data_IF_725056121527
#
_entry.id   IF_725056121527
#
_cell.length_a   1.000
_cell.length_b   1.000
_cell.length_c   1.000
_cell.angle_alpha   90.00
_cell.angle_beta   90.00
_cell.angle_gamma   90.00
#
_symmetry.space_group_name_H-M   'P 1'
#
loop_
_entity.id
_entity.type
_entity.pdbx_description
1 polymer ?
#
# COMPACT_ATOMS: atom_id res chain seq x y z
N UNK A 1 2.60 -39.26 10.86
CA UNK A 1 2.38 -38.62 9.73
C UNK A 1 2.01 -36.95 10.69
N UNK A 2 3.01 -36.61 11.28
CA UNK A 2 2.56 -35.26 11.93
C UNK A 2 3.27 -34.29 11.23
N UNK A 3 2.25 -33.55 10.22
CA UNK A 3 3.03 -31.90 9.51
C UNK A 3 3.32 -31.10 10.71
N UNK A 4 4.84 -30.78 11.03
CA UNK A 4 5.09 -29.96 11.39
C UNK A 4 5.23 -28.79 10.77
N UNK A 5 4.35 -27.62 10.30
CA UNK A 5 4.25 -26.65 9.53
C UNK A 5 5.88 -25.49 10.35
N UNK A 6 6.67 -25.61 9.59
CA UNK A 6 7.87 -24.93 10.08
C UNK A 6 7.16 -23.55 9.42
N UNK A 7 6.80 -22.64 10.83
CA UNK A 7 6.43 -21.36 10.63
C UNK A 7 7.49 -20.34 9.99
N UNK A 8 7.10 -19.87 9.06
CA UNK A 8 7.80 -18.96 7.78
C UNK A 8 8.51 -17.84 8.91
N UNK A 9 9.40 -17.50 9.23
CA UNK A 9 9.92 -16.82 10.14
C UNK A 9 9.23 -14.90 10.64
N UNK A 10 8.57 -14.42 9.36
CA UNK A 10 8.36 -13.25 9.24
C UNK A 10 6.79 -13.42 9.67
N UNK A 11 6.49 -14.84 9.76
CA UNK A 11 5.01 -14.78 10.50
C UNK A 11 5.05 -14.90 11.98
N UNK A 12 5.91 -15.37 12.51
CA UNK A 12 6.50 -15.01 14.19
C UNK A 12 6.25 -13.92 14.47
N UNK A 13 7.02 -13.35 13.60
CA UNK A 13 7.79 -11.82 13.80
C UNK A 13 6.42 -10.83 13.60
N UNK A 14 5.47 -11.14 12.35
CA UNK A 14 4.33 -10.39 12.21
C UNK A 14 3.31 -10.43 13.00
N UNK A 15 3.22 -11.78 13.62
CA UNK A 15 2.00 -12.03 15.15
C UNK A 15 2.46 -11.19 16.57
N UNK A 16 3.78 -11.34 16.57
CA UNK A 16 4.64 -11.06 17.59
C UNK A 16 4.27 -9.27 17.67
N UNK A 17 4.47 -8.64 16.53
CA UNK A 17 3.78 -6.83 16.33
C UNK A 17 2.60 -6.91 16.74
N UNK A 18 1.70 -7.76 15.89
CA UNK A 18 0.22 -7.22 16.14
C UNK A 18 -0.07 -7.38 17.11
N UNK A 19 0.30 -9.00 18.34
CA UNK A 19 -0.29 -9.02 19.89
C UNK A 19 0.49 -7.87 20.82
N UNK A 20 1.46 -7.12 20.18
CA UNK A 20 2.28 -6.18 21.48
C UNK A 20 1.39 -5.22 21.25
N UNK A 21 0.79 -4.98 19.90
CA UNK A 21 0.54 -3.55 19.56
C UNK A 21 -0.85 -3.42 20.11
N UNK A 22 -1.69 -4.59 19.78
CA UNK A 22 -3.32 -4.63 20.35
C UNK A 22 -2.81 -4.77 21.95
N UNK A 23 -2.49 -5.68 22.50
CA UNK A 23 -2.41 -5.30 23.91
C UNK A 23 -1.77 -4.03 24.64
N UNK A 24 -0.66 -3.40 24.10
CA UNK A 24 -0.83 -1.92 23.97
C UNK A 24 -2.09 -1.13 24.22
N UNK A 25 -2.74 -1.28 23.17
CA UNK A 25 -4.17 -0.34 23.03
C UNK A 25 -5.10 -0.80 23.80
N UNK A 26 -4.56 -2.10 24.53
CA UNK A 26 -6.22 -2.50 25.53
C UNK A 26 -5.03 -2.62 26.66
N UNK A 27 -4.01 -2.68 27.04
CA UNK A 27 -3.93 -1.73 28.31
C UNK A 27 -3.83 -0.15 28.36
N UNK A 28 -3.81 0.43 27.61
CA UNK A 28 -4.21 1.76 27.19
C UNK A 28 -5.31 2.16 27.82
N UNK A 29 -6.01 1.89 27.25
CA UNK A 29 -7.45 1.75 26.96
C UNK A 29 -8.10 1.28 28.11
N UNK A 30 -7.89 0.37 29.02
CA UNK A 30 -8.25 -0.70 30.20
C UNK A 30 -7.72 0.68 31.14
N UNK A 31 -6.27 0.67 31.62
CA UNK A 31 -5.64 1.75 32.21
C UNK A 31 -6.75 3.33 32.02
N UNK A 32 -7.01 3.81 31.17
CA UNK A 32 -7.69 4.99 31.36
C UNK A 32 -9.24 4.68 31.99
N UNK A 33 -9.88 3.76 31.47
CA UNK A 33 -10.73 3.73 31.71
C UNK A 33 -11.15 3.16 33.32
N UNK A 34 -10.16 2.57 33.62
CA UNK A 34 -10.09 2.08 35.16
C UNK A 34 -9.94 3.35 36.05
N UNK A 35 -9.00 4.24 35.76
CA UNK A 35 -8.53 5.44 36.25
C UNK A 35 -9.79 6.30 36.44
N UNK A 36 -10.47 6.28 35.31
CA UNK A 36 -11.93 7.29 35.11
C UNK A 36 -12.94 6.99 35.62
N UNK A 37 -12.86 5.28 35.97
CA UNK A 37 -14.11 4.87 36.64
C UNK A 37 -13.90 5.38 38.23
N UNK A 38 -12.29 5.21 38.83
CA UNK A 38 -11.92 5.13 40.31
C UNK A 38 -12.38 6.56 40.80
N UNK A 39 -12.15 7.74 39.67
CA UNK A 39 -12.04 8.98 40.12
C UNK A 39 -13.85 9.85 39.67
N UNK A 40 -14.66 9.10 39.66
CA UNK A 40 -16.09 9.07 39.57
C UNK A 40 -16.78 9.33 40.95
N UNK A 41 -17.35 10.34 41.20
CA UNK A 41 -18.38 10.62 42.15
C UNK A 41 -18.89 9.24 43.03
N UNK A 42 -18.34 9.23 44.58
CA UNK A 42 -19.02 8.56 45.18
C UNK A 42 -21.13 8.15 45.18
N UNK A 43 -21.10 9.53 45.34
CA UNK A 43 -22.61 9.41 45.08
C UNK A 43 -23.42 9.43 43.82
N UNK A 44 -22.40 8.74 42.99
CA UNK A 44 -23.14 8.81 41.20
C UNK A 44 -23.72 7.02 41.57
N UNK A 45 -25.06 6.74 40.87
CA UNK A 45 -25.63 5.79 41.04
C UNK A 45 -25.18 4.75 39.81
N UNK A 46 -25.17 3.50 40.22
CA UNK A 46 -24.44 2.28 38.97
C UNK A 46 -24.09 2.99 37.60
N UNK A 47 -25.98 3.15 37.31
CA UNK A 47 -26.40 3.27 36.09
C UNK A 47 -25.58 4.38 35.32
N UNK A 48 -25.27 5.31 36.08
CA UNK A 48 -24.71 6.75 35.37
C UNK A 48 -23.25 6.46 35.58
N UNK A 49 -22.83 6.16 36.62
CA UNK A 49 -21.02 5.57 36.31
C UNK A 49 -20.92 4.50 35.27
N UNK A 50 -22.03 3.13 34.55
CA UNK A 50 -21.53 2.55 33.25
C UNK A 50 -22.16 3.68 32.25
N UNK A 51 -23.10 4.19 32.43
CA UNK A 51 -23.52 5.21 31.02
C UNK A 51 -22.35 6.44 30.60
N UNK A 52 -21.22 6.79 31.52
CA UNK A 52 -19.97 7.48 31.60
C UNK A 52 -18.95 6.69 30.87
N UNK A 53 -18.28 5.94 31.67
CA UNK A 53 -17.31 4.98 31.55
C UNK A 53 -17.77 4.37 30.14
N UNK A 54 -18.70 3.10 29.63
CA UNK A 54 -18.91 2.65 28.25
C UNK A 54 -18.50 3.29 27.12
N UNK A 55 -18.88 4.82 26.99
CA UNK A 55 -18.79 5.54 25.59
C UNK A 55 -17.16 5.83 25.83
N UNK A 56 -17.05 6.45 27.04
CA UNK A 56 -15.77 6.32 27.15
C UNK A 56 -14.43 5.53 26.53
N UNK A 57 -14.81 4.25 26.88
CA UNK A 57 -14.39 2.85 26.82
C UNK A 57 -14.13 3.00 25.27
N UNK A 58 -15.41 3.43 24.94
CA UNK A 58 -15.76 3.36 22.68
C UNK A 58 -14.63 4.38 22.37
N UNK A 59 -14.36 5.38 22.87
CA UNK A 59 -14.05 6.81 22.15
C UNK A 59 -12.20 6.51 22.05
N UNK A 60 -12.18 5.95 23.53
CA UNK A 60 -11.33 5.91 24.23
C UNK A 60 -9.86 5.32 23.37
N UNK A 61 -10.63 3.71 23.20
CA UNK A 61 -10.27 2.44 22.33
C UNK A 61 -9.83 3.36 21.26
N UNK A 62 -10.53 4.21 19.99
CA UNK A 62 -10.48 4.70 18.73
C UNK A 62 -9.53 5.68 19.11
N UNK A 63 -9.36 6.71 19.77
CA UNK A 63 -8.24 7.31 19.96
C UNK A 63 -6.52 6.71 20.28
N UNK A 64 -6.69 5.58 21.14
CA UNK A 64 -5.72 4.85 21.14
C UNK A 64 -4.89 4.07 20.14
N UNK A 65 -6.04 3.61 19.41
CA UNK A 65 -5.94 2.88 17.92
C UNK A 65 -5.21 4.04 17.17
N UNK A 66 -5.40 5.36 17.06
CA UNK A 66 -5.04 6.75 16.21
C UNK A 66 -3.73 7.08 16.78
N UNK A 67 -3.61 6.35 18.17
CA UNK A 67 -2.33 7.24 19.09
C UNK A 67 -1.12 6.36 18.84
N UNK A 68 -1.37 4.99 18.94
CA UNK A 68 -0.47 3.49 18.85
C UNK A 68 -0.09 3.52 17.35
N UNK A 69 -1.33 3.83 16.60
CA UNK A 69 -0.76 4.02 14.74
C UNK A 69 0.26 5.16 14.85
N UNK A 70 0.37 6.17 15.13
CA UNK A 70 1.55 7.20 15.35
C UNK A 70 2.65 6.94 15.57
N UNK A 71 2.56 6.32 16.75
CA UNK A 71 3.57 5.78 17.64
C UNK A 71 4.35 4.58 16.89
N UNK A 72 3.90 3.96 16.40
CA UNK A 72 4.51 2.62 15.61
C UNK A 72 5.27 3.08 14.50
N UNK A 73 4.29 4.32 13.85
CA UNK A 73 5.15 4.86 12.36
C UNK A 73 6.43 5.82 12.80
N UNK A 74 6.51 6.35 13.92
CA UNK A 74 7.50 6.97 14.70
C UNK A 74 8.54 6.03 15.01
N UNK A 75 8.06 4.92 15.84
CA UNK A 75 9.28 4.00 15.85
C UNK A 75 9.63 3.42 14.67
N UNK A 76 9.13 3.51 13.58
CA UNK A 76 9.28 2.19 12.21
C UNK A 76 10.32 3.54 11.60
N UNK A 77 10.00 4.62 11.20
CA UNK A 77 11.26 5.77 10.98
C UNK A 77 11.93 5.90 11.59
N UNK A 78 12.12 5.67 12.60
CA UNK A 78 13.59 5.93 13.54
C UNK A 78 14.54 4.81 13.66
N UNK A 79 13.83 3.79 14.26
CA UNK A 79 14.59 1.97 14.20
C UNK A 79 14.39 1.35 13.27
N UNK A 80 13.42 1.57 12.45
CA UNK A 80 12.99 0.40 11.47
C UNK A 80 14.19 0.28 9.99
N UNK A 81 14.88 -0.88 10.21
CA UNK A 81 15.63 -1.63 9.62
C UNK A 81 15.83 -2.68 8.14
N UNK A 82 16.58 -2.93 7.13
CA UNK A 82 16.41 -3.22 5.99
C UNK A 82 15.11 -3.35 5.10
N UNK A 83 13.90 -3.71 5.75
CA UNK A 83 12.85 -4.23 5.44
C UNK A 83 11.68 -3.04 4.95
N UNK A 84 12.64 -1.71 5.00
CA UNK A 84 11.53 -0.54 4.87
C UNK A 84 10.92 -0.77 3.36
N UNK A 85 9.67 -0.63 3.05
CA UNK A 85 9.59 -0.40 2.06
C UNK A 85 9.41 0.41 0.89
N UNK A 86 10.12 1.67 1.63
CA UNK A 86 11.02 2.62 1.20
C UNK A 86 12.48 2.64 1.66
N UNK A 87 12.70 2.82 0.82
CA UNK A 87 15.03 2.52 1.47
C UNK A 87 14.86 4.30 1.52
N UNK A 88 15.52 5.06 2.72
CA UNK A 88 16.01 5.96 2.29
C UNK A 88 16.27 6.71 1.14
N UNK A 89 16.34 8.01 0.66
CA UNK A 89 16.29 8.35 -0.59
C UNK A 89 17.60 8.48 -1.38
N UNK A 90 18.77 8.21 -0.71
CA UNK A 90 20.29 8.71 -0.62
C UNK A 90 20.82 6.96 -0.13
N UNK A 91 19.91 6.10 0.00
CA UNK A 91 20.31 4.86 0.13
C UNK A 91 20.74 4.41 -1.13
N UNK A 92 22.15 3.57 -1.32
CA UNK A 92 22.44 3.14 -2.69
C UNK A 92 21.25 2.09 -2.94
N UNK A 93 20.76 1.57 -3.92
CA UNK A 93 19.50 1.35 -5.06
C UNK A 93 20.76 -0.39 -4.51
N UNK A 94 19.60 -1.10 -4.28
CA UNK A 94 20.47 -2.29 -4.48
C UNK A 94 20.84 -3.01 -6.07
N UNK A 95 21.72 -3.79 -5.90
CA UNK A 95 22.08 -4.25 -7.58
C UNK A 95 21.30 -5.66 -7.74
N UNK A 96 20.77 -5.18 -8.76
CA UNK A 96 19.65 -5.98 -9.54
C UNK A 96 20.50 -7.67 -10.00
N UNK A 97 20.15 -8.70 -9.03
CA UNK A 97 21.16 -9.64 -9.58
C UNK A 97 20.54 -10.60 -10.30
N UNK A 98 18.96 -10.14 -10.85
CA UNK A 98 17.90 -11.09 -11.62
C UNK A 98 18.75 -10.89 -13.29
N UNK A 99 18.80 -11.59 -14.31
CA UNK A 99 18.80 -11.52 -15.76
C UNK A 99 17.57 -11.69 -16.23
N UNK A 100 16.08 -11.78 -15.18
CA UNK A 100 14.87 -11.77 -15.82
C UNK A 100 14.13 -10.65 -16.55
N UNK A 101 13.56 -10.38 -16.98
CA UNK A 101 13.26 -8.86 -17.54
C UNK A 101 11.61 -9.15 -16.60
N UNK A 102 11.46 -7.61 -15.79
CA UNK A 102 10.30 -7.37 -15.32
C UNK A 102 9.66 -6.61 -15.97
N UNK A 103 7.73 -7.25 -15.46
CA UNK A 103 7.02 -6.36 -16.84
C UNK A 103 6.26 -5.37 -15.86
N UNK A 104 6.37 -4.49 -15.52
CA UNK A 104 5.18 -3.25 -15.25
C UNK A 104 4.61 -3.11 -15.73
N UNK A 105 2.95 -3.52 -15.36
CA UNK A 105 1.71 -3.80 -15.36
C UNK A 105 0.90 -2.21 -15.34
N UNK A 106 0.63 -1.33 -15.75
CA UNK A 106 -0.49 -0.49 -15.71
C UNK A 106 -1.79 -0.60 -16.11
N UNK A 107 -2.52 -0.88 -15.21
CA UNK A 107 -4.31 -0.64 -15.70
C UNK A 107 -4.55 0.26 -15.53
N UNK A 108 -5.48 0.56 -16.64
CA UNK A 108 -6.29 1.93 -16.74
C UNK A 108 -7.69 2.05 -16.67
N UNK A 109 -8.62 2.58 -16.53
CA UNK A 109 -9.71 2.70 -16.52
C UNK A 109 -10.38 3.90 -16.48
N UNK A 110 -10.90 4.78 -17.31
CA UNK A 110 -11.65 6.37 -17.46
C UNK A 110 -10.58 7.08 -16.56
N UNK A 111 -9.34 6.50 -16.51
CA UNK A 111 -8.50 7.80 -15.70
C UNK A 111 -7.80 9.04 -16.51
N UNK A 112 -7.23 10.03 -16.15
CA UNK A 112 -6.87 11.20 -16.84
C UNK A 112 -5.34 10.97 -17.42
N UNK A 113 -6.10 10.93 -18.24
CA UNK A 113 -4.83 10.03 -19.57
C UNK A 113 -3.49 10.93 -19.31
N UNK A 114 -3.70 12.64 -18.82
CA UNK A 114 -2.42 13.23 -18.94
C UNK A 114 -1.89 12.79 -17.82
N UNK A 115 -2.57 13.12 -16.48
CA UNK A 115 -1.92 12.34 -15.45
C UNK A 115 -0.83 11.25 -15.39
N UNK A 116 -1.60 10.44 -16.04
CA UNK A 116 -1.55 8.91 -16.01
C UNK A 116 -0.08 8.41 -16.85
N UNK A 117 -0.06 9.12 -18.17
CA UNK A 117 1.29 9.44 -18.98
C UNK A 117 2.48 10.08 -18.38
N UNK A 118 2.06 11.38 -17.86
CA UNK A 118 3.13 12.07 -17.24
C UNK A 118 3.62 11.27 -15.94
N UNK A 119 2.83 10.20 -15.10
CA UNK A 119 3.15 9.65 -14.21
C UNK A 119 4.26 8.71 -14.72
N UNK A 120 3.61 7.93 -15.81
CA UNK A 120 4.26 6.51 -16.63
C UNK A 120 6.18 7.01 -16.97
N UNK A 121 5.82 8.49 -17.84
CA UNK A 121 7.25 9.03 -18.05
C UNK A 121 8.00 9.25 -16.88
N UNK A 122 7.71 9.88 -16.02
CA UNK A 122 8.78 9.95 -14.72
C UNK A 122 8.92 8.64 -14.19
N UNK A 123 8.43 7.40 -14.10
CA UNK A 123 8.72 6.23 -13.98
C UNK A 123 9.65 5.62 -15.00
N UNK A 124 9.46 5.87 -15.67
CA UNK A 124 10.30 5.45 -17.26
C UNK A 124 11.97 6.22 -16.99
N UNK A 125 11.91 7.24 -17.00
CA UNK A 125 13.02 8.02 -16.43
C UNK A 125 13.45 8.17 -15.41
N UNK A 126 12.83 8.02 -14.61
CA UNK A 126 13.65 7.16 -13.09
C UNK A 126 14.57 6.03 -13.40
N UNK A 127 13.99 5.20 -13.87
CA UNK A 127 14.43 3.57 -14.09
C UNK A 127 15.33 4.02 -15.04
N UNK A 128 15.72 4.71 -15.43
CA UNK A 128 16.54 5.03 -17.18
C UNK A 128 17.78 5.75 -16.43
N UNK A 129 17.77 6.99 -15.30
CA UNK A 129 19.03 7.20 -14.64
C UNK A 129 19.77 6.28 -13.78
N UNK A 130 18.88 5.02 -13.78
CA UNK A 130 19.54 3.81 -12.90
C UNK A 130 20.52 3.13 -13.59
N UNK A 131 20.24 3.38 -14.71
CA UNK A 131 20.99 2.70 -15.73
C UNK A 131 20.59 1.10 -15.98
N UNK A 132 19.29 0.70 -15.44
CA UNK A 132 19.39 -0.37 -15.52
C UNK A 132 17.91 -0.69 -16.16
N UNK A 133 17.38 0.10 -17.13
CA UNK A 133 16.15 0.12 -17.76
C UNK A 133 15.54 -1.16 -18.69
N UNK A 134 17.16 -1.54 -19.45
CA UNK A 134 16.87 -3.01 -19.64
C UNK A 134 16.19 -4.33 -19.32
N UNK A 135 16.40 -3.85 -18.07
CA UNK A 135 15.85 -5.23 -17.40
C UNK A 135 13.80 -4.63 -17.25
N UNK A 136 13.33 -4.02 -17.35
CA UNK A 136 12.06 -3.16 -17.02
C UNK A 136 11.09 -3.19 -18.74
N UNK A 137 10.21 -3.64 -18.94
CA UNK A 137 9.08 -3.80 -19.92
C UNK A 137 8.20 -3.13 -19.33
N UNK A 138 7.24 -2.22 -20.00
CA UNK A 138 5.91 -1.29 -19.48
C UNK A 138 4.86 -1.85 -20.63
N UNK A 139 3.60 -2.29 -19.25
CA UNK A 139 2.54 -2.94 -20.38
C UNK A 139 0.99 -1.67 -19.91
N UNK A 140 0.59 -0.99 -20.89
CA UNK A 140 -0.72 -0.36 -20.38
C UNK A 140 -1.66 -0.81 -21.18
N UNK A 141 -2.46 -1.42 -19.86
CA UNK A 141 -3.46 -2.19 -19.82
C UNK A 141 -4.81 -1.61 -19.83
N UNK A 142 -5.72 -0.85 -21.14
CA UNK A 142 -6.33 -0.05 -20.99
C UNK A 142 -7.77 -1.11 -20.55
N UNK A 143 -8.91 -1.38 -19.85
CA UNK A 143 -10.03 -1.24 -19.93
C UNK A 143 -11.36 -0.22 -20.03
N UNK A 144 -10.96 0.83 -20.73
CA UNK A 144 -11.57 2.04 -21.06
C UNK A 144 -12.76 1.68 -21.79
N UNK A 145 -13.88 1.99 -21.69
CA UNK A 145 -14.98 1.76 -22.54
C UNK A 145 -15.63 3.35 -23.25
N UNK A 146 -14.94 4.28 -23.17
CA UNK A 146 -15.34 5.34 -23.53
C UNK A 146 -14.37 5.58 -24.69
N UNK A 147 -15.04 5.31 -25.90
CA UNK A 147 -14.53 5.77 -28.05
C UNK A 147 -13.38 7.14 -27.51
N UNK A 148 -13.73 8.16 -27.09
CA UNK A 148 -13.09 9.42 -26.95
C UNK A 148 -11.92 9.32 -26.09
N UNK A 149 -12.14 8.39 -25.02
CA UNK A 149 -11.12 7.93 -24.21
C UNK A 149 -9.77 7.40 -25.08
N UNK A 150 -10.20 6.12 -25.93
CA UNK A 150 -9.01 5.39 -26.37
C UNK A 150 -7.96 6.34 -27.11
N UNK A 151 -8.63 7.21 -28.29
CA UNK A 151 -8.02 7.67 -29.07
C UNK A 151 -7.25 8.65 -28.54
N UNK A 152 -7.45 9.18 -27.20
CA UNK A 152 -6.43 10.04 -26.42
C UNK A 152 -5.32 9.04 -25.87
N UNK A 153 -6.10 8.29 -25.37
CA UNK A 153 -5.21 7.07 -24.98
C UNK A 153 -3.93 6.67 -26.11
N UNK A 154 -4.38 6.25 -27.35
CA UNK A 154 -3.67 5.83 -28.28
C UNK A 154 -2.54 7.10 -28.61
N UNK A 155 -2.90 8.08 -28.65
CA UNK A 155 -2.34 9.43 -28.89
C UNK A 155 -1.24 9.67 -28.11
N UNK A 156 -1.60 9.70 -26.94
CA UNK A 156 -0.79 9.52 -25.75
C UNK A 156 0.51 8.88 -25.37
N UNK A 157 0.46 7.72 -26.18
CA UNK A 157 1.00 6.41 -25.68
C UNK A 157 1.71 6.61 -27.10
N UNK A 158 1.53 6.93 -28.16
CA UNK A 158 2.88 7.29 -29.95
C UNK A 158 3.30 9.05 -28.96
N UNK A 159 2.65 9.80 -28.74
CA UNK A 159 3.74 10.79 -28.02
C UNK A 159 4.86 10.16 -27.02
N UNK A 160 4.47 9.51 -25.90
CA UNK A 160 5.03 8.53 -24.87
C UNK A 160 6.57 8.35 -25.68
N UNK A 161 6.10 7.43 -26.57
CA UNK A 161 7.17 6.33 -27.37
C UNK A 161 8.10 7.59 -28.01
N UNK A 162 7.85 8.28 -28.15
CA UNK A 162 8.06 9.50 -29.29
C UNK A 162 9.28 10.05 -27.97
N UNK A 163 8.65 10.51 -27.20
CA UNK A 163 9.62 11.62 -26.51
C UNK A 163 10.59 10.67 -25.50
N UNK A 164 9.93 9.36 -25.03
CA UNK A 164 11.85 8.37 -24.43
C UNK A 164 12.50 8.33 -25.47
N UNK A 165 11.70 7.98 -26.54
CA UNK A 165 12.47 7.41 -27.62
C UNK A 165 12.43 5.44 -27.79
N UNK A 166 11.63 5.30 -27.03
CA UNK A 166 11.28 3.41 -26.84
C UNK A 166 10.09 3.42 -26.94
N UNK A 167 10.11 2.74 -28.56
CA UNK A 167 8.54 2.20 -28.90
C UNK A 167 8.50 0.30 -28.56
N UNK A 168 9.96 -0.08 -28.02
CA UNK A 168 9.88 -1.45 -28.19
C UNK A 168 9.70 -2.02 -26.71
N UNK A 169 9.53 -0.80 -25.49
CA UNK A 169 9.35 -1.11 -24.39
C UNK A 169 8.14 -0.75 -23.79
N UNK A 170 7.38 -0.17 -24.75
CA UNK A 170 6.03 0.53 -24.30
C UNK A 170 5.13 0.02 -24.90
N UNK A 171 4.50 -1.40 -24.43
CA UNK A 171 3.25 -1.98 -25.52
C UNK A 171 2.32 -1.53 -24.63
N UNK A 172 1.04 -0.89 -25.60
CA UNK A 172 -0.74 -0.47 -25.19
C UNK A 172 -1.57 -1.65 -25.76
N UNK A 173 -2.12 -2.51 -24.73
CA UNK A 173 -3.21 -3.27 -24.95
C UNK A 173 -4.82 -2.51 -24.80
N UNK A 174 -5.43 -3.49 -25.44
CA UNK A 174 -6.88 -2.77 -24.94
C UNK A 174 -7.59 -3.68 -24.93
N UNK A 175 -8.41 -4.33 -23.67
CA UNK A 175 -9.12 -5.27 -24.51
C UNK A 175 -10.48 -5.09 -24.74
N UNK A 176 -11.07 -5.82 -25.76
CA UNK A 176 -12.30 -6.20 -26.20
C UNK A 176 -13.42 -6.53 -25.76
N UNK A 177 -13.14 -7.34 -24.51
CA UNK A 177 -14.40 -8.01 -23.56
C UNK A 177 -14.25 -7.93 -22.68
N UNK A 178 -15.10 -7.71 -21.39
CA UNK A 178 -14.59 -7.70 -20.20
C UNK A 178 -15.19 -8.67 -19.36
N UNK A 179 -14.26 -9.53 -19.25
CA UNK A 179 -14.57 -10.89 -18.37
C UNK A 179 -13.47 -10.70 -16.99
N UNK A 180 -13.78 -10.75 -15.70
CA UNK A 180 -13.72 -10.48 -14.33
C UNK A 180 -12.48 -8.99 -13.82
N UNK A 181 -12.96 -7.67 -14.41
CA UNK A 181 -12.18 -6.51 -13.94
C UNK A 181 -11.15 -6.63 -13.38
N UNK A 182 -10.32 -5.92 -12.63
CA UNK A 182 -8.79 -6.34 -12.62
C UNK A 182 -7.99 -7.28 -12.35
N UNK A 183 -9.11 -8.07 -11.85
CA UNK A 183 -7.67 -9.56 -11.60
C UNK A 183 -7.82 -10.27 -12.89
N UNK A 184 -8.75 -9.89 -13.82
CA UNK A 184 -8.92 -10.40 -15.43
C UNK A 184 -7.97 -10.06 -15.99
N UNK A 185 -7.56 -8.83 -15.70
CA UNK A 185 -6.66 -8.36 -16.93
C UNK A 185 -5.03 -8.47 -16.47
N UNK A 186 -4.87 -9.23 -15.59
CA UNK A 186 -3.91 -9.56 -15.00
C UNK A 186 -3.13 -11.16 -15.34
N UNK A 187 -4.63 -11.98 -15.28
CA UNK A 187 -4.65 -13.25 -15.77
C UNK A 187 -4.57 -13.18 -17.08
N UNK A 188 -4.71 -12.51 -17.99
CA UNK A 188 -4.63 -12.79 -19.65
C UNK A 188 -3.63 -11.87 -20.01
N UNK A 189 -2.83 -12.11 -19.43
CA UNK A 189 -0.99 -11.53 -19.51
C UNK A 189 -0.16 -12.63 -19.25
#
# INVERSE_FOLDING_TARGET
>A
MSQHSEQIPWQATALRRRVVFFAAIALLTGLATFWLGANLPSELGFLWKVLVVVPFAVLFLWLALGFMTAVAGIWVLNFGGQNRIASAPTSPLPQLQTRDTTAILLPIYNEDIAYVYAGLQSIYQSLEKTGQLQHFEFYILSDSDDASNWLREEAAWSALCRTVGSVDRIHYRRRKHRTKKKSGNVMDF
#
